data_IF_192595332808
#
_entry.id   IF_192595332808
#
_cell.length_a   1.000
_cell.length_b   1.000
_cell.length_c   1.000
_cell.angle_alpha   90.00
_cell.angle_beta   90.00
_cell.angle_gamma   90.00
#
_symmetry.space_group_name_H-M   'P 1'
#
loop_
_entity.id
_entity.type
_entity.pdbx_description
1 polymer ?
#
# COMPACT_ATOMS: atom_id res chain seq x y z
N UNK A 1 33.76 26.77 9.20
CA UNK A 1 33.16 25.16 9.25
C UNK A 1 31.78 25.26 8.56
N UNK A 2 31.85 24.42 7.65
CA UNK A 2 30.23 24.69 7.13
C UNK A 2 29.19 24.10 8.07
N UNK A 3 28.00 24.83 8.01
CA UNK A 3 27.08 24.43 9.13
C UNK A 3 26.39 23.07 8.71
N UNK A 4 26.01 22.42 10.24
CA UNK A 4 25.11 20.82 9.87
C UNK A 4 23.61 21.42 9.64
N UNK A 5 22.95 20.70 8.98
CA UNK A 5 21.71 20.57 8.47
C UNK A 5 20.59 19.76 9.10
N UNK A 6 20.52 19.64 10.52
CA UNK A 6 19.30 18.69 10.92
C UNK A 6 18.26 18.75 10.91
N UNK A 7 17.07 17.58 9.72
CA UNK A 7 15.90 17.94 9.95
C UNK A 7 15.13 17.05 10.73
N UNK A 8 14.15 17.29 11.48
CA UNK A 8 13.35 16.53 12.79
C UNK A 8 12.28 16.32 11.95
N UNK A 9 11.76 15.17 11.62
CA UNK A 9 10.33 14.64 11.08
C UNK A 9 9.68 14.16 12.14
N UNK A 10 8.40 14.63 12.12
CA UNK A 10 7.36 13.84 13.35
C UNK A 10 6.61 14.62 13.22
N UNK A 11 5.18 13.45 13.54
CA UNK A 11 4.00 14.72 13.62
C UNK A 11 3.40 15.42 14.62
N UNK A 12 3.06 16.69 14.14
CA UNK A 12 2.66 17.85 14.86
C UNK A 12 1.41 17.56 16.16
N UNK A 13 0.59 16.41 15.39
CA UNK A 13 -0.46 16.37 16.27
C UNK A 13 -0.18 16.09 17.64
N UNK A 14 -0.73 16.18 18.90
CA UNK A 14 -0.41 15.50 20.50
C UNK A 14 -1.18 14.34 20.34
N UNK A 15 -1.93 14.14 18.93
CA UNK A 15 -2.67 12.09 19.11
C UNK A 15 -1.66 11.37 18.97
N UNK A 16 -0.75 11.61 18.31
CA UNK A 16 0.78 10.79 18.01
C UNK A 16 1.25 10.36 19.57
N UNK A 17 1.04 9.41 20.15
CA UNK A 17 1.52 9.14 21.56
C UNK A 17 3.05 8.92 21.92
N UNK A 18 3.74 8.77 21.33
CA UNK A 18 5.47 8.51 21.57
C UNK A 18 6.00 9.52 20.81
N UNK A 19 5.89 9.89 19.84
CA UNK A 19 6.75 11.06 19.36
C UNK A 19 6.52 12.35 18.62
N UNK A 20 5.49 12.73 18.78
CA UNK A 20 5.28 13.95 18.31
C UNK A 20 5.78 15.21 18.12
N UNK A 21 6.13 16.13 17.62
CA UNK A 21 6.85 17.09 17.82
C UNK A 21 7.22 17.93 18.85
N UNK A 22 6.08 18.40 19.61
CA UNK A 22 5.48 18.68 20.88
C UNK A 22 6.60 17.90 22.33
N UNK A 23 6.59 16.89 22.09
CA UNK A 23 7.15 15.93 22.75
C UNK A 23 9.29 15.80 22.42
N UNK A 24 9.23 15.88 21.09
CA UNK A 24 10.21 15.45 20.41
C UNK A 24 10.96 16.91 20.63
N UNK A 25 10.72 18.39 20.02
CA UNK A 25 11.65 19.18 20.12
C UNK A 25 12.28 19.24 21.08
N UNK A 26 11.69 19.47 22.49
CA UNK A 26 12.62 19.88 24.04
C UNK A 26 13.75 18.70 24.43
N UNK A 27 13.43 17.79 23.90
CA UNK A 27 14.91 16.56 24.03
C UNK A 27 15.81 17.02 22.56
N UNK A 28 15.32 17.08 21.13
CA UNK A 28 15.94 17.93 20.32
C UNK A 28 17.07 18.94 20.99
N UNK A 29 16.57 20.01 21.31
CA UNK A 29 16.99 21.18 21.71
C UNK A 29 18.03 21.16 22.90
N UNK A 30 17.63 19.73 23.77
CA UNK A 30 18.62 19.59 25.12
C UNK A 30 19.84 18.88 24.59
N UNK A 31 19.78 18.01 23.10
CA UNK A 31 20.55 17.23 22.69
C UNK A 31 21.80 18.67 21.81
N UNK A 32 21.19 19.75 20.88
CA UNK A 32 22.26 20.75 20.78
C UNK A 32 22.71 21.83 21.55
N UNK A 33 21.96 21.40 22.84
CA UNK A 33 22.80 22.33 23.80
C UNK A 33 23.52 21.74 24.42
N UNK A 34 23.84 20.46 24.28
CA UNK A 34 24.93 19.50 25.41
C UNK A 34 26.11 19.22 24.09
N UNK A 35 25.37 19.13 22.85
CA UNK A 35 26.61 18.94 21.78
C UNK A 35 27.39 20.51 21.54
N UNK A 36 26.37 21.41 21.50
CA UNK A 36 27.60 23.00 21.91
C UNK A 36 28.12 23.11 22.97
N UNK A 37 27.70 22.56 24.31
CA UNK A 37 28.37 22.36 25.63
C UNK A 37 29.68 21.44 25.38
N UNK A 38 29.55 20.65 24.63
CA UNK A 38 31.12 19.82 24.65
C UNK A 38 31.65 20.13 23.41
N UNK A 39 31.37 21.25 22.53
CA UNK A 39 32.46 21.96 21.56
C UNK A 39 32.47 20.81 20.48
N UNK A 40 31.60 19.64 20.25
CA UNK A 40 31.26 18.50 19.36
C UNK A 40 30.77 19.17 18.08
N UNK A 41 30.22 20.38 17.89
CA UNK A 41 29.84 20.80 16.82
C UNK A 41 29.20 22.69 17.16
N UNK A 42 30.09 23.13 16.33
CA UNK A 42 30.33 24.76 15.90
C UNK A 42 28.89 25.41 15.81
N UNK A 43 28.27 24.47 14.87
CA UNK A 43 27.40 25.37 14.48
C UNK A 43 25.92 24.51 13.55
N UNK A 44 24.77 24.14 13.92
CA UNK A 44 23.69 23.39 13.57
C UNK A 44 22.92 23.97 13.03
N UNK A 45 21.95 23.99 12.12
CA UNK A 45 20.77 24.28 12.45
C UNK A 45 19.68 23.36 11.86
N UNK A 46 18.44 23.70 12.71
CA UNK A 46 17.71 22.73 12.90
C UNK A 46 16.18 23.20 12.30
N UNK A 47 15.77 22.32 11.44
CA UNK A 47 14.39 22.62 10.68
C UNK A 47 13.45 21.42 11.00
N UNK A 48 11.57 21.68 12.04
CA UNK A 48 11.27 20.59 12.15
C UNK A 48 9.91 20.73 11.40
N UNK A 49 9.43 19.53 10.81
CA UNK A 49 8.83 19.26 10.00
C UNK A 49 7.42 17.87 10.21
N UNK A 50 6.31 18.90 10.27
CA UNK A 50 5.38 17.78 10.48
C UNK A 50 5.26 16.68 9.17
N UNK A 51 5.08 16.02 9.97
CA UNK A 51 4.91 14.39 8.61
C UNK A 51 3.20 13.99 8.03
N UNK A 52 2.49 14.43 9.45
CA UNK A 52 1.07 14.07 9.46
C UNK A 52 0.61 12.68 9.74
N UNK A 53 1.94 12.21 10.42
CA UNK A 53 1.87 10.58 10.23
C UNK A 53 1.81 9.42 8.78
N UNK A 54 1.88 10.23 8.33
CA UNK A 54 1.32 10.07 6.61
C UNK A 54 2.16 9.59 5.63
N UNK A 55 2.55 8.24 4.56
CA UNK A 55 3.07 7.77 4.07
C UNK A 55 2.72 8.68 2.35
N UNK A 56 2.57 9.85 2.43
CA UNK A 56 2.53 10.74 1.63
C UNK A 56 2.49 12.30 1.62
N UNK A 57 2.40 12.61 3.07
CA UNK A 57 2.67 13.85 3.21
C UNK A 57 4.20 14.00 4.03
N UNK A 58 4.88 12.55 4.81
CA UNK A 58 6.07 12.35 5.05
C UNK A 58 7.37 12.94 3.75
N UNK A 59 7.22 12.14 2.72
CA UNK A 59 8.07 11.74 1.14
C UNK A 59 8.16 13.61 0.66
N UNK A 60 6.87 13.92 0.61
CA UNK A 60 6.61 15.14 0.04
C UNK A 60 7.13 15.92 0.44
N UNK A 61 7.22 15.97 2.13
CA UNK A 61 8.06 17.33 2.85
C UNK A 61 9.71 16.75 2.92
N UNK A 62 9.94 15.50 2.72
CA UNK A 62 11.45 15.11 2.88
C UNK A 62 12.16 16.34 1.50
N UNK A 63 11.49 15.94 0.17
CA UNK A 63 11.63 16.18 -0.82
C UNK A 63 11.85 17.57 -0.97
N UNK A 64 10.74 18.24 -0.78
CA UNK A 64 10.65 19.78 -0.61
C UNK A 64 12.14 20.28 0.23
N UNK A 65 12.12 19.70 1.42
CA UNK A 65 13.25 20.37 2.25
C UNK A 65 14.57 19.95 1.83
N UNK A 66 15.03 19.09 1.05
CA UNK A 66 16.21 18.97 -0.01
C UNK A 66 16.36 20.15 -1.37
N UNK A 67 15.46 20.36 -1.82
CA UNK A 67 15.14 21.25 -2.47
C UNK A 67 15.70 22.50 -2.08
N UNK A 68 15.13 22.92 -0.95
CA UNK A 68 15.47 23.97 -0.33
C UNK A 68 16.74 24.08 -0.12
N UNK A 69 17.59 23.01 0.72
CA UNK A 69 18.97 22.99 0.85
C UNK A 69 19.30 21.51 1.27
N UNK A 70 20.94 21.36 1.09
CA UNK A 70 21.42 19.91 1.10
C UNK A 70 21.43 19.80 2.71
N UNK A 71 20.89 18.25 2.86
CA UNK A 71 20.62 18.28 4.50
C UNK A 71 21.76 17.46 4.69
N UNK A 72 22.44 17.25 5.92
CA UNK A 72 23.19 16.04 6.54
C UNK A 72 22.80 15.12 7.07
N UNK A 73 21.38 14.98 8.03
CA UNK A 73 20.63 14.05 8.48
C UNK A 73 19.37 14.03 8.79
N UNK A 74 18.44 13.12 8.70
CA UNK A 74 17.07 13.09 9.00
C UNK A 74 16.82 12.53 10.82
N UNK A 75 16.00 13.36 11.80
CA UNK A 75 15.86 12.58 12.79
C UNK A 75 14.46 12.54 12.73
N UNK A 76 13.85 10.80 12.66
CA UNK A 76 12.72 10.54 12.30
C UNK A 76 12.91 10.64 10.59
N UNK A 77 11.77 10.22 10.22
CA UNK A 77 10.32 9.71 10.34
C UNK A 77 10.03 8.79 11.72
N UNK A 78 9.50 8.76 12.34
CA UNK A 78 9.13 8.17 13.86
C UNK A 78 7.92 6.93 13.91
N UNK A 79 6.96 7.40 12.71
CA UNK A 79 5.55 6.22 12.43
C UNK A 79 6.12 5.30 11.44
N UNK A 80 6.15 4.19 11.54
CA UNK A 80 6.36 3.55 10.30
C UNK A 80 5.96 3.64 8.72
N UNK A 81 4.81 4.22 8.59
CA UNK A 81 3.95 4.34 7.35
C UNK A 81 4.95 5.80 7.11
N UNK A 82 5.09 6.51 7.33
CA UNK A 82 5.72 7.88 7.12
C UNK A 82 7.34 7.28 7.07
N UNK A 83 8.32 6.61 7.65
CA UNK A 83 9.15 6.24 7.15
C UNK A 83 9.30 5.20 6.29
N UNK A 84 8.48 4.54 6.14
CA UNK A 84 9.16 3.48 5.00
C UNK A 84 9.48 3.97 3.55
N UNK A 85 8.36 5.00 2.84
CA UNK A 85 8.72 5.73 1.46
C UNK A 85 9.67 6.26 1.85
N UNK A 86 9.96 7.56 3.24
CA UNK A 86 11.69 8.76 3.48
C UNK A 86 12.74 7.47 3.60
N UNK A 87 12.90 6.15 3.89
CA UNK A 87 13.82 5.32 4.24
C UNK A 87 14.10 4.95 2.80
N UNK A 88 13.29 4.63 1.90
CA UNK A 88 13.38 4.13 0.50
C UNK A 88 14.58 5.23 -0.30
N UNK A 89 13.62 6.41 -0.04
CA UNK A 89 14.17 7.77 -0.82
C UNK A 89 15.75 8.01 -0.49
N UNK A 90 15.76 7.94 1.27
CA UNK A 90 17.37 9.14 1.64
C UNK A 90 18.16 8.21 1.01
N UNK A 91 18.73 7.13 0.38
CA UNK A 91 19.76 6.73 0.15
C UNK A 91 20.15 7.03 -1.25
N UNK A 92 19.35 7.57 -1.55
CA UNK A 92 19.38 8.33 -3.40
C UNK A 92 19.50 9.82 -3.04
N UNK A 93 19.15 10.20 -2.41
CA UNK A 93 20.02 11.70 -1.49
C UNK A 93 21.32 11.34 -0.53
N UNK A 94 21.59 10.16 -0.17
CA UNK A 94 22.76 10.18 0.63
C UNK A 94 22.62 10.52 2.04
N UNK A 95 21.47 10.44 2.31
CA UNK A 95 21.06 11.31 3.86
C UNK A 95 20.74 9.70 4.50
N UNK A 96 21.62 9.98 5.72
CA UNK A 96 21.46 9.18 7.06
C UNK A 96 20.15 9.33 7.84
N UNK A 97 18.99 8.61 7.81
CA UNK A 97 18.40 8.21 9.12
C UNK A 97 18.88 8.08 10.28
N UNK A 98 18.08 8.98 11.48
CA UNK A 98 18.40 8.20 12.77
C UNK A 98 16.94 8.22 13.56
N UNK A 99 16.51 7.49 13.99
CA UNK A 99 14.95 7.34 14.91
C UNK A 99 14.90 6.52 15.40
N UNK A 100 14.03 6.97 16.80
CA UNK A 100 13.54 6.37 18.03
C UNK A 100 12.33 5.06 17.20
N UNK A 101 11.66 5.61 16.20
CA UNK A 101 10.57 4.64 15.93
C UNK A 101 11.03 3.65 14.81
N UNK A 102 10.14 3.24 13.81
CA UNK A 102 10.34 2.58 12.95
C UNK A 102 10.04 0.78 13.15
N UNK A 103 9.03 0.46 13.80
CA UNK A 103 8.66 -1.06 14.87
C UNK A 103 8.99 -2.05 13.99
N UNK A 104 8.63 -1.75 13.19
CA UNK A 104 8.49 -2.95 11.89
C UNK A 104 9.64 -3.91 11.63
N UNK A 105 9.36 -5.44 11.76
CA UNK A 105 10.07 -6.44 11.13
C UNK A 105 10.45 -5.58 10.01
N UNK A 106 9.92 -5.50 8.82
CA UNK A 106 10.60 -5.35 7.44
C UNK A 106 11.87 -4.02 7.73
N UNK A 107 11.96 -3.62 8.72
CA UNK A 107 13.26 -2.71 8.72
C UNK A 107 14.58 -3.29 9.12
N UNK A 108 14.30 -4.62 9.36
CA UNK A 108 15.47 -5.60 9.69
C UNK A 108 15.66 -6.08 8.60
N UNK A 109 14.59 -6.83 7.79
CA UNK A 109 14.54 -7.39 6.84
C UNK A 109 15.32 -7.38 5.54
N UNK A 110 14.66 -5.84 4.95
CA UNK A 110 15.26 -4.88 3.60
C UNK A 110 16.00 -4.07 4.20
N UNK A 111 17.03 -3.96 5.42
CA UNK A 111 18.02 -3.13 5.91
C UNK A 111 18.98 -3.15 4.61
N UNK A 112 19.54 -4.11 4.04
CA UNK A 112 20.41 -3.79 3.30
C UNK A 112 20.04 -3.63 1.35
N UNK A 113 18.82 -3.62 1.66
CA UNK A 113 18.48 -4.01 0.13
C UNK A 113 17.57 -2.18 0.34
N UNK A 114 16.56 -2.07 0.75
CA UNK A 114 15.89 -0.47 0.83
C UNK A 114 16.40 0.11 1.71
N UNK A 115 16.80 -0.07 2.85
CA UNK A 115 16.66 1.58 3.99
C UNK A 115 18.11 1.04 4.12
N UNK A 116 19.39 0.96 3.57
CA UNK A 116 21.05 0.99 3.85
C UNK A 116 21.35 2.12 4.65
N UNK A 117 20.59 3.63 4.80
CA UNK A 117 20.99 4.73 5.32
C UNK A 117 19.85 4.59 6.52
N UNK A 118 19.65 3.94 7.17
CA UNK A 118 18.39 3.78 8.44
C UNK A 118 19.14 3.33 9.48
N UNK A 119 19.15 3.93 10.76
CA UNK A 119 19.72 3.93 11.79
C UNK A 119 18.85 3.92 12.75
N UNK A 120 17.90 2.65 13.59
CA UNK A 120 17.33 2.71 14.30
C UNK A 120 17.70 2.97 15.57
N UNK A 121 17.33 3.17 16.70
CA UNK A 121 17.83 3.48 18.30
C UNK A 121 16.84 3.60 19.14
N UNK A 122 15.70 2.96 18.64
CA UNK A 122 14.55 2.32 19.57
C UNK A 122 13.97 1.02 19.78
N UNK A 123 13.25 0.81 20.42
CA UNK A 123 12.88 -1.00 20.33
C UNK A 123 11.70 -1.53 19.12
N UNK A 124 11.96 -2.60 18.71
CA UNK A 124 11.28 -3.14 17.56
C UNK A 124 10.25 -4.34 17.79
N UNK A 125 9.52 -4.69 16.92
CA UNK A 125 8.59 -5.71 17.31
C UNK A 125 9.37 -7.08 17.63
N UNK A 126 10.23 -7.22 16.86
CA UNK A 126 11.05 -8.19 16.59
C UNK A 126 11.69 -8.21 18.29
N UNK A 127 11.53 -7.35 19.07
CA UNK A 127 11.89 -7.69 20.68
C UNK A 127 11.02 -7.70 21.13
N UNK A 128 10.25 -7.56 21.02
CA UNK A 128 8.27 -8.14 21.78
C UNK A 128 8.16 -9.45 21.78
N UNK A 129 8.01 -9.65 20.17
CA UNK A 129 7.71 -11.19 19.46
C UNK A 129 8.52 -12.10 19.78
N UNK A 130 10.08 -12.17 20.59
CA UNK A 130 10.68 -12.91 20.73
C UNK A 130 10.59 -13.12 21.99
N UNK A 131 10.25 -11.78 23.02
CA UNK A 131 9.98 -11.90 24.17
C UNK A 131 9.33 -12.86 24.58
N UNK A 132 8.05 -12.64 24.02
CA UNK A 132 6.66 -13.28 23.94
C UNK A 132 7.15 -14.94 23.79
N UNK A 133 7.64 -15.41 22.36
CA UNK A 133 7.76 -16.75 21.80
C UNK A 133 8.82 -17.30 23.35
N UNK A 134 10.37 -17.27 24.09
CA UNK A 134 10.86 -17.65 24.66
C UNK A 134 10.45 -17.87 25.90
N UNK A 135 9.89 -16.90 25.82
CA UNK A 135 9.58 -16.53 28.15
C UNK A 135 7.99 -16.70 28.64
N UNK A 136 7.42 -17.11 27.51
CA UNK A 136 6.01 -16.98 27.81
C UNK A 136 5.73 -18.57 26.69
N UNK A 137 5.34 -18.47 25.25
CA UNK A 137 5.02 -20.02 24.74
C UNK A 137 6.10 -21.17 24.98
N UNK A 138 7.58 -20.72 24.89
CA UNK A 138 8.00 -21.54 25.54
C UNK A 138 8.29 -22.19 26.77
N UNK A 139 8.05 -21.17 27.60
CA UNK A 139 8.10 -21.50 29.23
C UNK A 139 6.85 -22.41 29.41
N UNK A 140 5.88 -21.71 29.18
CA UNK A 140 4.26 -22.57 29.29
C UNK A 140 4.08 -23.71 28.19
N UNK A 141 4.76 -23.84 27.85
CA UNK A 141 4.29 -24.88 26.47
C UNK A 141 3.42 -24.83 25.29
N UNK A 142 3.05 -23.31 24.98
CA UNK A 142 1.77 -23.25 24.20
C UNK A 142 2.28 -23.49 23.43
N UNK A 143 1.27 -24.30 22.45
CA UNK A 143 1.50 -24.91 21.18
C UNK A 143 -0.03 -24.73 19.77
N UNK A 144 -0.72 -23.72 20.27
CA UNK A 144 -2.07 -23.49 19.62
C UNK A 144 -2.35 -22.39 20.08
N UNK A 145 -2.10 -21.35 18.92
CA UNK A 145 -2.32 -20.04 19.55
C UNK A 145 -3.15 -18.96 18.48
N UNK A 146 -4.33 -18.43 19.21
CA UNK A 146 -4.93 -17.47 17.70
C UNK A 146 -4.42 -15.96 17.88
N UNK A 147 -4.57 -15.28 16.72
CA UNK A 147 -3.95 -13.92 16.89
C UNK A 147 -5.42 -12.80 16.34
N UNK A 148 -5.82 -12.30 17.44
CA UNK A 148 -6.67 -10.94 17.24
C UNK A 148 -6.31 -9.96 17.60
N UNK A 149 -6.66 -8.86 16.19
CA UNK A 149 -5.93 -7.25 16.67
C UNK A 149 -6.74 -6.13 16.28
N UNK A 150 -7.35 -5.00 16.70
CA UNK A 150 -8.32 -4.16 16.35
C UNK A 150 -7.01 -3.76 15.06
N UNK A 151 -8.47 -3.43 13.78
CA UNK A 151 -7.45 -2.57 12.74
C UNK A 151 -7.63 -0.99 12.40
N UNK A 152 -8.94 -0.79 13.14
CA UNK A 152 -9.08 0.61 13.29
C UNK A 152 -8.43 1.48 14.58
N UNK A 153 -7.55 1.12 15.05
CA UNK A 153 -6.53 1.42 15.85
C UNK A 153 -6.71 2.38 16.74
N UNK A 154 -6.98 2.34 17.89
CA UNK A 154 -6.43 3.42 19.02
C UNK A 154 -5.30 3.35 20.00
N UNK A 155 -4.31 2.78 19.41
CA UNK A 155 -2.76 2.36 20.08
C UNK A 155 -2.16 3.71 20.36
N UNK A 156 -0.64 3.59 20.05
CA UNK A 156 0.56 4.64 19.82
C UNK A 156 0.50 5.10 18.80
N UNK A 157 0.17 4.67 17.41
CA UNK A 157 0.30 5.56 15.83
C UNK A 157 -0.44 4.18 14.85
N UNK A 158 -1.15 5.18 14.01
CA UNK A 158 -1.63 4.19 12.95
C UNK A 158 -1.01 2.70 12.51
N UNK A 159 -2.10 1.59 12.62
CA UNK A 159 -1.74 0.34 12.33
C UNK A 159 -0.66 -0.04 13.14
N UNK A 160 -0.44 0.26 14.36
CA UNK A 160 0.41 -0.19 15.13
C UNK A 160 0.39 -2.33 15.76
N UNK A 161 -0.98 -2.19 15.81
CA UNK A 161 -1.76 -3.24 16.52
C UNK A 161 -1.23 -4.56 15.25
N UNK A 162 -1.54 -4.15 13.87
CA UNK A 162 -1.38 -5.17 13.03
C UNK A 162 0.47 -5.14 12.80
N UNK A 163 0.64 -3.80 12.89
CA UNK A 163 2.59 -4.21 12.67
C UNK A 163 3.22 -5.38 13.60
N UNK A 164 2.45 -4.82 15.01
CA UNK A 164 2.88 -6.19 15.92
C UNK A 164 3.02 -7.20 15.62
N UNK A 165 1.63 -7.52 14.84
CA UNK A 165 0.61 -8.78 14.87
C UNK A 165 1.09 -9.27 13.98
N UNK A 166 1.86 -8.78 12.77
CA UNK A 166 2.30 -9.65 11.45
C UNK A 166 3.70 -9.92 12.02
N UNK A 167 4.66 -9.17 12.67
CA UNK A 167 5.67 -9.52 13.25
C UNK A 167 6.02 -10.64 13.77
N UNK A 168 4.53 -11.10 15.21
CA UNK A 168 4.78 -11.86 15.71
C UNK A 168 4.47 -13.27 14.44
N UNK A 169 3.51 -13.08 13.67
CA UNK A 169 3.89 -14.10 12.43
C UNK A 169 4.57 -14.27 11.99
N UNK A 170 5.76 -13.70 11.84
CA UNK A 170 6.67 -14.02 11.30
C UNK A 170 7.89 -15.08 12.29
N UNK A 171 7.93 -14.33 13.47
CA UNK A 171 8.68 -14.73 14.75
C UNK A 171 8.31 -16.13 15.14
N UNK A 172 6.76 -16.68 14.67
CA UNK A 172 6.26 -18.25 15.31
C UNK A 172 6.99 -18.92 13.79
N UNK A 173 6.99 -18.45 12.71
CA UNK A 173 7.30 -19.00 11.41
C UNK A 173 8.58 -19.56 11.60
N UNK A 174 9.49 -18.87 11.85
CA UNK A 174 10.95 -18.78 11.68
C UNK A 174 11.21 -20.05 12.77
N UNK A 175 11.07 -19.98 13.98
CA UNK A 175 11.06 -20.65 15.02
C UNK A 175 10.71 -22.69 14.83
N UNK A 176 10.05 -22.44 13.66
CA UNK A 176 9.57 -23.70 13.24
C UNK A 176 8.91 -24.86 14.81
N UNK A 177 8.19 -24.24 15.20
CA UNK A 177 7.19 -24.84 15.86
C UNK A 177 5.61 -25.20 15.26
N UNK A 178 5.32 -26.77 15.48
CA UNK A 178 4.25 -27.44 14.61
C UNK A 178 2.45 -26.28 15.06
N UNK A 179 2.86 -24.80 14.81
CA UNK A 179 1.69 -24.06 14.86
C UNK A 179 0.53 -24.12 14.36
N UNK A 180 -0.42 -24.78 14.69
CA UNK A 180 -1.56 -24.35 14.02
C UNK A 180 -2.29 -22.58 14.84
N UNK A 181 -2.13 -22.06 14.17
CA UNK A 181 -2.42 -20.20 14.09
C UNK A 181 -3.48 -20.07 12.95
N UNK A 182 -4.46 -19.37 13.74
CA UNK A 182 -5.28 -18.83 13.14
C UNK A 182 -5.39 -17.30 13.44
N UNK A 183 -5.16 -16.63 12.23
CA UNK A 183 -5.57 -14.72 12.22
C UNK A 183 -6.82 -14.41 11.46
N UNK A 184 -7.28 -13.69 12.56
CA UNK A 184 -8.38 -13.12 12.21
C UNK A 184 -8.29 -11.34 12.67
N UNK A 185 -8.32 -10.63 11.50
CA UNK A 185 -8.37 -9.65 11.65
C UNK A 185 -9.79 -8.85 11.72
N UNK A 186 -9.86 -8.21 12.80
CA UNK A 186 -11.20 -7.20 13.05
C UNK A 186 -12.21 -6.34 12.12
N UNK A 187 -13.34 -7.73 11.54
CA UNK A 187 -14.19 -7.30 10.61
C UNK A 187 -15.15 -5.98 11.05
N UNK A 188 -14.21 -4.92 11.45
CA UNK A 188 -15.03 -3.69 12.01
C UNK A 188 -16.22 -2.86 11.30
N UNK A 189 -16.87 -3.64 10.02
CA UNK A 189 -17.86 -3.43 9.34
C UNK A 189 -19.27 -4.48 9.68
N UNK A 190 -19.00 -5.37 10.25
CA UNK A 190 -20.20 -6.01 10.99
C UNK A 190 -19.97 -5.48 12.23
N UNK A 191 -21.32 -5.97 13.09
CA UNK A 191 -21.68 -5.41 15.02
C UNK A 191 -21.22 -6.93 15.23
N UNK A 192 -19.72 -6.92 15.04
CA UNK A 192 -18.96 -8.03 15.50
C UNK A 192 -19.32 -7.66 17.30
N UNK A 193 -20.20 -7.67 17.88
CA UNK A 193 -20.19 -8.11 19.51
C UNK A 193 -18.50 -9.10 20.20
N UNK A 194 -17.79 -8.15 20.64
CA UNK A 194 -16.69 -9.32 21.02
C UNK A 194 -16.99 -10.68 21.93
N UNK A 195 -17.82 -10.08 22.39
CA UNK A 195 -18.52 -11.37 23.54
C UNK A 195 -18.64 -12.61 22.35
N UNK A 196 -19.44 -12.48 21.07
CA UNK A 196 -19.70 -13.38 20.04
C UNK A 196 -18.44 -14.00 19.55
N UNK A 197 -17.90 -13.31 19.33
CA UNK A 197 -16.80 -13.82 18.69
C UNK A 197 -15.45 -14.62 19.66
N UNK A 198 -15.73 -14.41 20.56
CA UNK A 198 -15.07 -15.13 21.82
C UNK A 198 -15.49 -16.40 21.78
N UNK A 199 -16.92 -16.20 22.21
CA UNK A 199 -17.81 -17.93 22.19
C UNK A 199 -18.17 -18.47 21.47
N UNK A 200 -18.08 -18.22 20.20
CA UNK A 200 -18.37 -18.29 19.26
C UNK A 200 -17.29 -19.45 18.45
N UNK A 201 -15.52 -18.66 18.29
CA UNK A 201 -14.53 -19.48 17.19
C UNK A 201 -13.83 -19.67 18.74
N UNK A 202 -13.43 -19.21 20.00
CA UNK A 202 -12.55 -19.54 20.96
C UNK A 202 -13.06 -20.42 21.89
N UNK A 203 -14.33 -20.12 22.09
CA UNK A 203 -15.28 -20.97 22.92
C UNK A 203 -15.96 -22.43 21.98
N UNK A 204 -16.31 -22.06 21.21
CA UNK A 204 -16.84 -22.96 20.38
C UNK A 204 -15.81 -24.50 19.88
N UNK A 205 -15.36 -23.74 19.99
CA UNK A 205 -13.70 -25.14 20.25
C UNK A 205 -13.36 -25.43 21.33
N UNK A 206 -14.00 -25.04 22.44
CA UNK A 206 -13.58 -25.35 23.94
C UNK A 206 -14.65 -25.16 25.05
N UNK A 207 -15.80 -25.07 24.30
CA UNK A 207 -17.07 -25.39 25.87
C UNK A 207 -18.32 -24.44 25.61
N UNK A 208 -19.29 -25.03 25.13
CA UNK A 208 -20.68 -24.61 25.70
C UNK A 208 -21.15 -23.16 24.99
N UNK A 209 -22.62 -23.02 25.39
CA UNK A 209 -23.89 -21.74 24.49
C UNK A 209 -24.46 -20.81 26.09
N UNK A 210 -24.97 -19.85 25.13
CA UNK A 210 -26.35 -19.58 24.82
C UNK A 210 -26.44 -17.98 24.44
N UNK A 211 -27.33 -17.48 23.44
CA UNK A 211 -27.96 -16.67 22.71
C UNK A 211 -28.88 -15.75 23.41
N UNK A 212 -29.24 -14.42 23.33
CA UNK A 212 -29.27 -13.53 22.11
C UNK A 212 -29.59 -11.81 22.10
N UNK A 213 -30.23 -10.66 21.58
CA UNK A 213 -30.83 -10.12 20.46
C UNK A 213 -30.84 -8.88 20.81
N UNK A 214 -31.51 -7.71 19.87
CA UNK A 214 -31.57 -7.07 18.69
C UNK A 214 -32.45 -5.80 18.64
N UNK A 215 -32.88 -5.11 17.66
CA UNK A 215 -32.79 -4.36 16.26
C UNK A 215 -32.85 -2.85 15.64
N UNK A 216 -32.60 -2.27 14.83
CA UNK A 216 -32.79 -1.14 13.83
C UNK A 216 -33.85 -0.53 13.96
N UNK A 217 -33.43 1.24 13.78
CA UNK A 217 -32.96 1.28 12.35
C UNK A 217 -33.33 3.44 11.80
N UNK A 218 -32.54 3.73 11.01
CA UNK A 218 -33.20 5.14 10.06
C UNK A 218 -34.01 6.61 10.16
N UNK A 219 -33.63 7.30 9.73
CA UNK A 219 -33.46 7.85 7.73
C UNK A 219 -32.93 9.51 7.85
N UNK A 220 -32.76 10.18 6.77
CA UNK A 220 -32.52 11.52 6.59
C UNK A 220 -33.36 11.92 5.47
N UNK A 221 -32.95 13.26 5.21
CA UNK A 221 -33.01 13.97 3.90
C UNK A 221 -31.94 15.14 3.49
N UNK A 222 -31.67 15.75 2.88
CA UNK A 222 -30.85 16.84 1.91
C UNK A 222 -31.23 17.98 1.20
N UNK A 223 -30.68 19.29 1.58
CA UNK A 223 -31.00 20.41 0.21
C UNK A 223 -29.92 21.58 0.24
N UNK A 224 -29.32 21.97 -1.12
CA UNK A 224 -28.86 22.44 -1.24
C UNK A 224 -28.33 23.25 -3.05
N UNK A 225 -28.92 24.68 -3.40
CA UNK A 225 -28.24 24.55 -4.72
C UNK A 225 -27.11 25.68 -5.30
N UNK A 226 -26.23 25.73 -6.07
CA UNK A 226 -25.36 26.84 -6.46
C UNK A 226 -25.21 26.80 -7.80
N UNK A 227 -25.19 28.07 -7.99
CA UNK A 227 -24.79 28.62 -9.21
C UNK A 227 -23.57 28.89 -9.77
N UNK A 228 -23.00 28.65 -11.24
CA UNK A 228 -21.93 28.78 -11.96
C UNK A 228 -22.00 30.10 -12.74
N UNK A 229 -20.90 30.90 -12.97
CA UNK A 229 -20.77 31.84 -14.05
C UNK A 229 -19.67 31.87 -14.99
N UNK A 230 -19.82 32.04 -16.11
CA UNK A 230 -18.45 31.60 -16.83
C UNK A 230 -18.39 33.28 -17.27
N UNK A 231 -17.12 33.57 -17.02
CA UNK A 231 -16.10 34.69 -17.59
C UNK A 231 -15.11 34.21 -18.84
N UNK A 232 -15.25 34.96 -20.40
CA UNK A 232 -14.51 35.08 -20.93
C UNK A 232 -13.73 35.77 -21.16
N UNK A 233 -12.38 35.70 -21.37
CA UNK A 233 -11.04 36.73 -21.42
C UNK A 233 -10.52 36.50 -23.02
N UNK A 234 -10.21 36.61 -23.87
CA UNK A 234 -9.23 36.97 -24.93
C UNK A 234 -7.85 37.48 -24.48
N UNK A 235 -6.31 36.90 -24.99
CA UNK A 235 -5.20 37.02 -24.43
C UNK A 235 -4.39 37.08 -25.61
N UNK A 236 -3.88 37.64 -25.92
CA UNK A 236 -2.67 37.53 -27.14
C UNK A 236 -2.34 36.15 -27.63
N UNK A 237 -1.59 35.50 -29.11
CA UNK A 237 -0.95 34.50 -28.73
C UNK A 237 0.77 34.68 -28.61
N UNK A 238 0.40 34.22 -26.92
CA UNK A 238 1.44 33.10 -26.06
C UNK A 238 1.69 32.11 -26.15
N UNK A 239 1.93 31.08 -27.21
CA UNK A 239 2.17 29.64 -27.47
C UNK A 239 2.35 29.26 -26.30
N UNK A 240 1.13 28.45 -25.56
CA UNK A 240 1.39 27.97 -23.81
C UNK A 240 1.81 26.60 -23.79
N UNK A 241 3.53 26.36 -23.40
CA UNK A 241 3.88 25.12 -23.36
C UNK A 241 3.36 24.29 -22.17
N UNK A 242 2.31 22.84 -22.72
CA UNK A 242 1.75 21.98 -22.13
C UNK A 242 2.87 21.14 -21.53
N UNK A 243 3.37 20.75 -20.56
CA UNK A 243 4.41 19.97 -20.12
C UNK A 243 3.40 18.79 -19.62
N UNK A 244 3.57 17.50 -20.28
CA UNK A 244 3.41 16.31 -20.83
C UNK A 244 4.65 15.23 -20.40
N UNK A 245 4.48 14.22 -19.11
CA UNK A 245 5.40 13.26 -19.36
C UNK A 245 4.99 12.06 -19.57
N UNK A 246 5.74 10.80 -19.81
CA UNK A 246 5.53 9.41 -20.42
C UNK A 246 6.38 8.68 -19.21
N UNK A 247 5.53 7.97 -18.30
CA UNK A 247 6.03 7.26 -17.12
C UNK A 247 6.05 5.71 -17.53
N UNK A 248 6.77 5.00 -18.01
CA UNK A 248 6.30 3.55 -17.94
C UNK A 248 8.05 3.05 -18.01
N UNK A 249 8.22 1.50 -17.51
CA UNK A 249 10.04 1.16 -17.93
C UNK A 249 9.82 1.08 -18.88
N UNK A 250 11.49 1.05 -19.11
CA UNK A 250 11.88 1.07 -20.61
C UNK A 250 11.72 -0.06 -21.69
N UNK A 251 12.53 -1.06 -21.14
CA UNK A 251 12.81 -2.43 -21.59
C UNK A 251 12.48 -3.91 -21.23
N UNK A 252 11.43 -4.07 -20.39
CA UNK A 252 11.04 -5.14 -19.84
C UNK A 252 10.58 -5.95 -21.08
N UNK A 253 10.76 -6.82 -21.38
CA UNK A 253 10.18 -7.59 -22.69
C UNK A 253 9.12 -8.14 -22.76
N UNK A 254 8.99 -9.41 -21.56
CA UNK A 254 7.84 -9.48 -21.25
C UNK A 254 6.48 -9.12 -20.81
N UNK A 255 6.56 -7.76 -20.25
CA UNK A 255 5.71 -6.95 -20.07
C UNK A 255 4.38 -6.40 -20.88
N UNK A 256 3.48 -6.33 -20.37
CA UNK A 256 2.24 -5.59 -21.56
C UNK A 256 2.43 -4.38 -22.03
N UNK A 257 3.00 -3.40 -20.68
CA UNK A 257 3.74 -2.18 -21.04
C UNK A 257 4.71 -1.94 -21.28
N UNK A 258 5.54 -0.87 -21.99
CA UNK A 258 6.84 -0.28 -21.69
C UNK A 258 7.14 0.96 -22.25
N UNK A 259 7.66 1.74 -22.46
CA UNK A 259 8.21 3.11 -22.99
C UNK A 259 8.49 2.66 -24.77
N UNK A 260 9.05 1.46 -24.75
CA UNK A 260 9.38 1.01 -25.97
C UNK A 260 8.09 0.47 -27.17
N UNK A 261 7.08 0.27 -26.31
CA UNK A 261 6.04 -0.12 -27.03
C UNK A 261 4.84 0.84 -27.17
N UNK A 262 4.57 1.79 -25.93
CA UNK A 262 3.44 3.09 -25.85
C UNK A 262 4.26 4.33 -26.56
N UNK A 263 5.11 4.54 -26.55
CA UNK A 263 5.92 5.41 -27.40
C UNK A 263 5.72 5.93 -28.51
N UNK A 264 5.52 5.01 -29.81
CA UNK A 264 4.81 5.16 -31.18
C UNK A 264 3.37 5.38 -30.91
N UNK A 265 2.47 5.02 -30.01
CA UNK A 265 1.05 5.65 -29.77
C UNK A 265 0.96 6.78 -29.53
N UNK A 266 1.96 7.44 -28.40
CA UNK A 266 2.02 8.47 -28.11
C UNK A 266 2.24 9.67 -28.73
N UNK A 267 3.21 9.65 -29.83
CA UNK A 267 4.00 10.19 -31.43
C UNK A 267 2.68 10.56 -32.03
N UNK A 268 2.00 9.53 -32.47
CA UNK A 268 1.08 9.30 -33.65
C UNK A 268 -0.47 10.10 -33.05
N UNK A 269 -0.43 10.16 -31.64
CA UNK A 269 -1.59 10.59 -30.72
C UNK A 269 -1.49 12.77 -30.63
N UNK A 270 0.08 12.69 -30.10
CA UNK A 270 0.33 14.02 -30.36
C UNK A 270 0.24 14.90 -31.90
N UNK A 271 0.88 13.93 -32.73
CA UNK A 271 1.03 14.17 -33.98
C UNK A 271 -0.68 14.45 -34.72
N UNK A 272 -1.59 13.80 -34.12
CA UNK A 272 -2.62 13.81 -34.55
C UNK A 272 -3.80 14.52 -33.81
N UNK A 273 -2.99 15.33 -32.84
CA UNK A 273 -3.59 16.51 -31.71
C UNK A 273 -3.08 17.89 -32.37
N UNK A 274 -2.25 18.07 -33.27
CA UNK A 274 -1.72 19.13 -33.43
C UNK A 274 -1.89 19.15 -34.91
N UNK A 275 -1.88 18.04 -35.59
CA UNK A 275 -2.40 18.20 -37.23
C UNK A 275 -3.78 18.25 -37.35
N UNK A 276 -4.66 18.04 -36.80
CA UNK A 276 -6.10 18.90 -36.12
C UNK A 276 -6.65 20.00 -35.56
N UNK A 277 -5.78 20.78 -34.79
CA UNK A 277 -5.46 21.84 -34.27
C UNK A 277 -6.13 22.03 -33.22
N UNK A 278 -5.99 20.82 -32.02
CA UNK A 278 -6.89 20.50 -31.16
C UNK A 278 -6.78 21.47 -29.87
N UNK A 279 -5.56 22.06 -29.80
CA UNK A 279 -5.08 22.64 -28.79
C UNK A 279 -3.73 24.02 -29.48
N UNK A 280 -4.53 24.83 -30.64
CA UNK A 280 -4.00 25.87 -31.58
C UNK A 280 -3.23 26.88 -30.45
N UNK A 281 -2.86 27.27 -29.74
CA UNK A 281 -2.21 27.85 -28.99
C UNK A 281 -1.28 27.48 -27.46
N UNK A 282 -1.09 26.13 -27.82
CA UNK A 282 -0.65 25.10 -27.38
C UNK A 282 0.62 24.71 -27.91
N UNK A 283 2.05 24.29 -27.72
CA UNK A 283 2.90 23.34 -27.77
C UNK A 283 2.86 22.60 -26.68
N UNK A 284 2.97 21.19 -26.75
CA UNK A 284 3.36 19.78 -26.21
C UNK A 284 4.60 19.78 -26.07
N UNK A 285 5.15 19.77 -25.27
CA UNK A 285 6.43 19.33 -24.80
C UNK A 285 6.42 18.14 -23.94
N UNK A 286 6.64 16.58 -24.33
CA UNK A 286 6.99 15.44 -23.81
C UNK A 286 7.91 14.99 -23.04
N UNK A 287 8.28 14.82 -21.81
CA UNK A 287 9.62 14.35 -21.25
C UNK A 287 9.26 12.94 -21.01
N UNK A 288 10.06 12.29 -21.36
CA UNK A 288 10.17 10.52 -21.25
C UNK A 288 11.39 10.22 -20.21
N UNK A 289 10.29 9.02 -19.12
CA UNK A 289 10.59 8.89 -17.76
C UNK A 289 10.84 7.48 -17.75
N UNK A 290 11.81 6.73 -17.81
CA UNK A 290 12.19 5.08 -17.39
C UNK A 290 11.85 4.97 -15.70
N UNK A 291 10.54 4.45 -15.48
CA UNK A 291 10.55 3.74 -13.89
C UNK A 291 11.17 2.54 -13.23
N UNK A 292 11.88 2.35 -14.05
CA UNK A 292 12.89 0.73 -13.55
C UNK A 292 11.76 0.17 -13.35
N UNK A 293 10.57 -0.11 -13.33
CA UNK A 293 9.69 -1.69 -12.70
C UNK A 293 9.42 -0.91 -11.27
N UNK A 294 9.88 -0.10 -10.79
CA UNK A 294 10.24 0.17 -9.07
C UNK A 294 9.03 1.34 -8.31
N UNK A 295 9.05 0.86 -7.16
CA UNK A 295 8.21 1.64 -6.42
C UNK A 295 9.20 2.84 -5.30
N UNK A 296 10.49 1.91 -5.73
CA UNK A 296 11.55 3.26 -5.39
C UNK A 296 11.81 4.17 -6.69
N UNK A 297 12.48 3.88 -7.61
CA UNK A 297 12.89 4.71 -8.55
C UNK A 297 12.30 5.86 -9.05
N UNK A 298 10.74 4.68 -9.63
CA UNK A 298 9.87 5.40 -9.96
C UNK A 298 9.55 7.08 -9.40
N UNK A 299 9.01 7.08 -8.22
CA UNK A 299 8.48 8.12 -7.27
C UNK A 299 9.98 9.02 -7.26
N UNK A 300 11.56 8.64 -6.94
CA UNK A 300 12.46 9.48 -7.35
C UNK A 300 12.15 10.19 -8.44
N UNK A 301 12.04 9.79 -9.61
CA UNK A 301 12.09 10.32 -10.70
C UNK A 301 10.61 11.05 -11.03
N UNK A 302 9.24 10.82 -10.34
CA UNK A 302 8.83 11.59 -10.30
C UNK A 302 9.02 12.61 -9.60
N UNK A 303 9.27 12.67 -8.60
CA UNK A 303 9.61 14.14 -7.76
C UNK A 303 10.99 14.95 -8.49
N UNK A 304 12.04 14.26 -9.11
CA UNK A 304 13.10 14.74 -9.74
C UNK A 304 12.28 15.44 -11.10
N UNK A 305 11.20 15.23 -11.83
CA UNK A 305 11.08 15.85 -12.99
C UNK A 305 9.24 16.54 -12.85
N UNK A 306 9.35 16.93 -11.30
CA UNK A 306 8.76 17.68 -11.02
C UNK A 306 9.65 18.99 -10.77
N UNK A 307 10.52 18.65 -10.26
CA UNK A 307 11.78 19.61 -9.85
C UNK A 307 11.84 20.35 -11.07
N UNK A 308 12.76 19.75 -11.97
CA UNK A 308 12.63 20.23 -12.97
C UNK A 308 12.05 21.19 -13.90
N UNK A 309 10.83 20.66 -13.96
CA UNK A 309 9.43 21.67 -14.36
C UNK A 309 9.53 22.03 -13.66
N UNK A 310 10.02 23.08 -12.13
CA UNK A 310 9.78 23.77 -11.67
C UNK A 310 8.56 23.87 -10.99
N UNK A 311 8.03 22.47 -10.86
CA UNK A 311 6.77 22.37 -9.89
C UNK A 311 5.27 22.49 -10.87
N UNK A 312 5.48 23.27 -11.86
CA UNK A 312 4.44 23.04 -13.27
C UNK A 312 4.68 21.96 -14.47
N UNK A 313 3.16 20.86 -14.23
CA UNK A 313 3.20 19.48 -14.97
C UNK A 313 1.72 19.53 -15.52
N UNK A 314 1.26 19.37 -17.01
CA UNK A 314 -0.17 19.74 -17.34
C UNK A 314 -0.47 18.05 -16.69
N UNK A 315 -0.14 17.01 -17.73
CA UNK A 315 -0.17 15.54 -17.70
C UNK A 315 0.76 14.59 -17.65
N UNK A 316 0.62 13.25 -16.83
CA UNK A 316 0.79 12.22 -16.31
C UNK A 316 0.59 11.25 -17.46
N UNK A 317 1.12 10.70 -18.75
CA UNK A 317 1.04 9.26 -18.97
C UNK A 317 1.39 8.32 -18.44
N UNK A 318 0.54 7.32 -18.00
CA UNK A 318 1.60 6.43 -16.46
C UNK A 318 1.81 7.02 -15.52
N UNK A 319 2.39 6.57 -14.14
CA UNK A 319 2.63 5.00 -14.48
C UNK A 319 1.65 4.13 -14.87
N UNK A 320 2.45 2.69 -15.83
CA UNK A 320 1.70 2.38 -16.14
C UNK A 320 1.22 0.69 -15.22
N UNK A 321 2.41 0.76 -13.87
CA UNK A 321 2.43 -0.36 -13.13
C UNK A 321 2.04 -0.19 -11.61
N UNK A 322 1.87 -0.91 -11.30
CA UNK A 322 0.39 -0.75 -9.70
C UNK A 322 1.26 -0.34 -8.54
N UNK A 323 2.75 -0.88 -8.03
CA UNK A 323 3.24 -0.44 -7.89
C UNK A 323 4.31 0.98 -7.29
N UNK A 324 4.65 1.27 -8.82
CA UNK A 324 4.91 2.59 -9.15
C UNK A 324 3.85 3.63 -8.98
N UNK A 325 2.93 3.10 -9.47
CA UNK A 325 1.30 3.81 -9.80
C UNK A 325 0.69 4.23 -7.89
N UNK A 326 1.11 2.98 -7.28
CA UNK A 326 0.41 3.57 -6.21
C UNK A 326 1.26 5.11 -5.19
N UNK A 327 2.75 5.33 -5.22
CA UNK A 327 3.13 6.64 -4.34
C UNK A 327 3.06 7.62 -5.53
N UNK A 328 3.24 7.41 -6.69
CA UNK A 328 2.62 8.52 -7.96
C UNK A 328 1.37 8.94 -7.78
N UNK A 329 0.72 8.21 -7.78
CA UNK A 329 -0.54 8.15 -7.94
C UNK A 329 -1.14 9.00 -6.63
N UNK A 330 -0.55 9.00 -5.11
CA UNK A 330 -0.76 9.42 -3.89
C UNK A 330 -0.08 10.70 -3.76
N UNK A 331 0.87 11.07 -4.88
CA UNK A 331 1.48 12.01 -4.64
C UNK A 331 1.13 13.38 -5.67
N UNK A 332 0.80 12.26 -6.79
CA UNK A 332 0.26 13.79 -7.65
C UNK A 332 -0.54 14.46 -7.27
N UNK A 333 -1.66 14.12 -6.77
CA UNK A 333 -2.73 14.99 -5.96
C UNK A 333 -2.48 16.81 -5.38
N UNK A 334 -0.73 16.70 -4.90
CA UNK A 334 -0.13 17.80 -3.96
C UNK A 334 0.18 18.74 -5.17
N UNK A 335 0.45 18.40 -6.16
CA UNK A 335 1.00 19.17 -7.07
C UNK A 335 -0.19 19.60 -8.15
N UNK A 336 -2.01 19.07 -7.96
CA UNK A 336 -2.43 18.72 -8.96
C UNK A 336 -2.55 18.52 -10.10
N UNK A 337 -1.79 17.23 -10.28
CA UNK A 337 -1.03 16.57 -11.59
C UNK A 337 -2.01 15.76 -12.02
N UNK A 338 -2.82 15.96 -12.82
CA UNK A 338 -3.57 14.79 -13.76
C UNK A 338 -2.59 13.66 -13.91
N UNK A 339 -3.09 12.23 -13.78
CA UNK A 339 -2.17 11.21 -14.49
C UNK A 339 -3.61 10.15 -14.89
N UNK A 340 -2.70 9.81 -16.25
CA UNK A 340 -3.75 9.33 -17.30
C UNK A 340 -2.88 7.95 -17.33
N UNK A 341 -4.04 6.75 -16.93
CA UNK A 341 -3.14 5.44 -17.41
C UNK A 341 -4.26 3.95 -18.07
N UNK A 342 -3.61 3.18 -18.74
CA UNK A 342 -4.35 1.74 -18.83
C UNK A 342 -3.86 0.94 -18.15
N UNK A 343 -2.70 1.07 -16.93
CA UNK A 343 -2.47 0.60 -16.19
C UNK A 343 -2.94 0.50 -14.33
N UNK A 344 -2.66 0.40 -13.27
CA UNK A 344 -3.47 0.61 -12.09
C UNK A 344 -4.76 -0.58 -12.20
N UNK A 345 -3.73 -1.94 -12.11
CA UNK A 345 -4.99 -2.81 -12.35
C UNK A 345 -5.96 -3.00 -10.87
N UNK A 346 -4.86 -3.04 -9.35
CA UNK A 346 -5.84 -3.02 -8.46
C UNK A 346 -6.99 -2.26 -7.92
N UNK A 347 -7.81 -3.10 -7.53
CA UNK A 347 -9.49 -2.35 -6.87
C UNK A 347 -9.38 -1.20 -6.34
N UNK A 348 -8.18 -1.31 -5.21
CA UNK A 348 -7.36 -0.15 -4.56
C UNK A 348 -7.74 0.98 -5.02
N UNK A 349 -7.40 1.38 -6.51
CA UNK A 349 -7.35 2.35 -7.35
C UNK A 349 -8.44 3.02 -7.43
N UNK A 350 -9.86 2.17 -7.16
CA UNK A 350 -11.02 2.52 -7.64
C UNK A 350 -11.84 3.09 -6.41
N UNK A 351 -11.07 2.08 -4.89
CA UNK A 351 -11.71 2.47 -3.60
C UNK A 351 -11.45 3.61 -2.57
N UNK A 352 -10.19 3.61 -2.94
CA UNK A 352 -9.44 4.92 -2.57
C UNK A 352 -9.19 6.37 -3.31
N UNK A 353 -9.99 6.04 -4.76
CA UNK A 353 -10.36 7.02 -5.81
C UNK A 353 -10.13 8.71 -5.02
N UNK A 354 -11.40 8.52 -3.86
CA UNK A 354 -11.73 10.12 -3.22
C UNK A 354 -10.54 10.36 -1.72
N UNK A 355 -9.83 9.63 -1.73
CA UNK A 355 -8.73 9.88 -0.45
C UNK A 355 -7.34 10.28 -0.88
N UNK A 356 -6.99 9.02 -1.64
CA UNK A 356 -5.94 9.04 -2.21
C UNK A 356 -4.94 9.51 -3.49
N UNK A 357 -6.11 8.72 -4.40
CA UNK A 357 -5.79 8.55 -5.71
C UNK A 357 -6.47 9.73 -6.76
N UNK A 358 -6.83 11.00 -5.99
CA UNK A 358 -7.82 12.37 -6.57
C UNK A 358 -7.75 12.40 -7.83
N UNK A 359 -6.38 12.39 -8.50
CA UNK A 359 -6.04 13.11 -9.67
C UNK A 359 -5.73 11.76 -10.94
N UNK A 360 -5.99 10.72 -10.57
CA UNK A 360 -5.94 9.56 -11.09
C UNK A 360 -7.13 9.13 -12.19
N UNK A 361 -6.88 9.11 -13.21
CA UNK A 361 -7.60 8.58 -14.44
C UNK A 361 -7.26 7.29 -14.68
N UNK A 362 -7.98 6.24 -14.89
CA UNK A 362 -8.06 4.95 -14.89
C UNK A 362 -8.44 4.61 -16.94
N UNK A 363 -7.84 4.08 -17.88
CA UNK A 363 -8.34 3.70 -19.10
C UNK A 363 -8.51 2.33 -19.20
N UNK A 364 -7.64 1.61 -18.71
CA UNK A 364 -7.76 0.12 -18.60
C UNK A 364 -8.72 -0.32 -18.25
N UNK A 365 -9.00 -1.58 -18.15
CA UNK A 365 -9.75 -2.85 -17.08
C UNK A 365 -9.02 -2.93 -15.71
N UNK A 366 -9.93 -3.03 -14.81
CA UNK A 366 -9.06 -3.74 -13.62
C UNK A 366 -9.59 -5.02 -12.84
N UNK A 367 -8.78 -5.42 -11.81
CA UNK A 367 -8.83 -6.84 -11.32
C UNK A 367 -10.47 -6.75 -11.13
N UNK A 368 -10.86 -5.85 -10.44
CA UNK A 368 -12.31 -5.67 -10.19
C UNK A 368 -13.50 -6.23 -11.32
N UNK A 369 -13.14 -5.94 -12.63
CA UNK A 369 -13.70 -6.31 -13.19
C UNK A 369 -13.82 -7.92 -13.61
N UNK A 370 -12.69 -8.81 -13.74
CA UNK A 370 -12.59 -9.72 -13.48
C UNK A 370 -13.08 -10.36 -12.30
N UNK A 371 -12.79 -10.25 -11.07
CA UNK A 371 -13.80 -10.42 -9.55
C UNK A 371 -14.99 -10.15 -9.91
N UNK A 372 -15.56 -9.58 -10.52
CA UNK A 372 -17.19 -9.11 -10.69
C UNK A 372 -17.53 -10.25 -11.73
N UNK A 373 -17.06 -10.46 -12.69
CA UNK A 373 -17.27 -11.67 -13.63
C UNK A 373 -16.98 -12.99 -13.60
N UNK A 374 -16.41 -13.37 -12.64
CA UNK A 374 -16.06 -15.03 -12.11
C UNK A 374 -17.17 -14.84 -10.91
N UNK A 375 -17.73 -13.77 -9.77
CA UNK A 375 -18.55 -14.27 -8.60
C UNK A 375 -19.88 -14.04 -8.83
N UNK A 376 -20.29 -13.28 -10.60
CA UNK A 376 -21.68 -12.60 -10.53
C UNK A 376 -22.33 -13.70 -11.65
N UNK A 377 -21.27 -13.72 -12.91
CA UNK A 377 -21.78 -14.69 -13.96
C UNK A 377 -21.64 -16.11 -13.85
N UNK A 378 -20.16 -16.50 -13.50
CA UNK A 378 -19.90 -18.06 -13.69
C UNK A 378 -20.16 -18.66 -11.48
N UNK A 379 -20.23 -17.82 -10.53
CA UNK A 379 -20.19 -18.78 -9.29
C UNK A 379 -21.91 -18.56 -9.24
N UNK A 380 -22.40 -17.43 -9.47
CA UNK A 380 -24.12 -17.19 -8.82
C UNK A 380 -24.93 -18.35 -10.00
N UNK A 381 -24.17 -18.68 -10.92
CA UNK A 381 -24.97 -19.34 -12.18
C UNK A 381 -25.15 -20.83 -11.94
N UNK A 382 -23.77 -21.28 -11.32
CA UNK A 382 -23.60 -22.48 -10.75
C UNK A 382 -23.99 -22.46 -9.47
N UNK A 383 -24.26 -22.01 -8.50
CA UNK A 383 -24.37 -21.90 -7.33
C UNK A 383 -23.56 -22.60 -6.27
N UNK A 384 -22.24 -21.79 -6.40
CA UNK A 384 -20.79 -22.42 -5.87
C UNK A 384 -20.96 -21.92 -4.48
N UNK A 385 -20.95 -22.61 -3.36
CA UNK A 385 -20.87 -22.31 -2.10
C UNK A 385 -19.33 -22.52 -1.03
N UNK A 386 -18.84 -22.80 -1.86
CA UNK A 386 -17.23 -23.25 -1.53
C UNK A 386 -16.18 -22.67 -2.89
N UNK A 387 -14.92 -22.13 -2.24
CA UNK A 387 -14.10 -21.70 -3.23
C UNK A 387 -12.41 -21.79 -2.20
N UNK A 388 -11.85 -22.21 -3.33
CA UNK A 388 -10.29 -22.40 -2.38
C UNK A 388 -9.60 -21.92 -3.32
N UNK A 389 -8.78 -20.54 -2.79
CA UNK A 389 -7.88 -19.31 -3.88
C UNK A 389 -6.47 -20.15 -4.09
N UNK A 390 -5.87 -20.58 -5.08
CA UNK A 390 -4.37 -20.68 -5.17
C UNK A 390 -3.94 -19.83 -6.19
N UNK A 391 -2.88 -18.94 -5.61
CA UNK A 391 -1.69 -18.26 -6.77
C UNK A 391 -0.78 -18.59 -6.48
N UNK A 392 0.39 -18.65 -7.25
CA UNK A 392 1.74 -18.45 -7.30
C UNK A 392 2.26 -17.39 -6.76
N UNK A 393 3.31 -16.79 -5.98
CA UNK A 393 4.39 -15.63 -5.88
C UNK A 393 5.66 -15.38 -6.32
N UNK A 394 5.90 -16.47 -7.57
CA UNK A 394 7.03 -16.86 -8.41
C UNK A 394 7.08 -16.61 -9.45
N UNK A 395 5.64 -16.54 -10.40
CA UNK A 395 5.40 -16.35 -11.62
C UNK A 395 5.91 -15.39 -12.32
N UNK A 396 6.49 -16.06 -14.18
CA UNK A 396 7.08 -15.51 -14.43
C UNK A 396 6.65 -14.51 -15.76
N UNK A 397 5.26 -15.04 -15.87
CA UNK A 397 4.61 -14.88 -17.11
C UNK A 397 4.42 -13.47 -16.94
N UNK A 398 3.13 -12.58 -18.15
CA UNK A 398 2.59 -11.31 -18.64
C UNK A 398 2.65 -10.83 -17.44
N UNK A 399 1.86 -10.97 -15.84
CA UNK A 399 1.36 -10.72 -14.86
C UNK A 399 2.44 -10.84 -14.02
N UNK A 400 3.44 -11.06 -13.95
CA UNK A 400 4.36 -11.56 -12.94
C UNK A 400 4.16 -10.30 -11.75
N UNK A 401 3.93 -10.80 -10.15
CA UNK A 401 3.76 -10.49 -9.27
C UNK A 401 2.03 -9.44 -8.87
N UNK A 402 1.03 -9.59 -10.42
CA UNK A 402 -0.18 -9.19 -10.08
C UNK A 402 -1.21 -9.95 -9.92
N UNK A 403 -0.87 -11.45 -9.68
CA UNK A 403 -1.49 -12.84 -9.16
C UNK A 403 -2.14 -12.73 -7.63
N UNK A 404 -1.47 -11.55 -6.82
CA UNK A 404 -1.75 -11.50 -5.63
C UNK A 404 -2.86 -10.29 -5.51
N UNK A 405 -2.78 -8.98 -6.43
CA UNK A 405 -3.65 -8.12 -6.59
C UNK A 405 -4.94 -8.54 -7.57
N UNK A 406 -5.12 -9.66 -8.38
CA UNK A 406 -5.91 -10.28 -8.56
C UNK A 406 -6.92 -11.58 -7.75
N UNK A 407 -6.09 -11.95 -6.76
CA UNK A 407 -6.42 -13.05 -5.69
C UNK A 407 -7.09 -12.07 -4.74
N UNK A 408 -6.34 -10.76 -4.38
CA UNK A 408 -6.85 -9.46 -3.53
C UNK A 408 -8.47 -8.72 -3.96
N UNK A 409 -8.67 -8.34 -4.90
CA UNK A 409 -9.49 -8.39 -6.21
C UNK A 409 -10.86 -8.73 -6.16
N UNK A 410 -10.17 -10.23 -6.18
CA UNK A 410 -11.25 -11.75 -5.68
C UNK A 410 -11.81 -11.74 -4.53
N UNK A 411 -11.10 -11.98 -3.80
CA UNK A 411 -11.57 -11.91 -2.34
C UNK A 411 -12.52 -10.60 -1.97
N UNK A 412 -12.10 -9.63 -2.32
CA UNK A 412 -12.62 -8.21 -1.90
C UNK A 412 -14.29 -7.97 -2.38
N UNK A 413 -14.66 -8.10 -3.90
CA UNK A 413 -15.34 -8.69 -4.47
C UNK A 413 -16.44 -9.63 -4.04
N UNK A 414 -15.87 -11.02 -3.53
CA UNK A 414 -16.33 -11.86 -3.31
C UNK A 414 -17.24 -11.71 -1.76
N UNK A 415 -16.54 -11.50 -1.26
CA UNK A 415 -16.49 -11.32 0.38
C UNK A 415 -18.06 -9.88 0.29
N UNK A 416 -18.06 -9.40 -0.47
CA UNK A 416 -18.72 -8.04 -0.88
C UNK A 416 -20.66 -8.43 -1.38
N UNK A 417 -20.18 -9.63 -2.31
CA UNK A 417 -21.33 -10.39 -3.05
C UNK A 417 -21.96 -11.33 -2.30
N UNK A 418 -20.93 -12.27 -1.73
CA UNK A 418 -21.53 -13.54 -0.96
C UNK A 418 -21.64 -13.92 0.04
N UNK A 419 -20.48 -12.57 1.24
CA UNK A 419 -20.82 -12.76 2.19
C UNK A 419 -20.01 -13.69 2.83
N UNK A 420 -20.94 -14.37 4.29
CA UNK A 420 -20.30 -15.29 5.10
C UNK A 420 -21.07 -16.69 4.58
N UNK A 421 -21.89 -16.89 3.97
CA UNK A 421 -22.21 -18.14 3.25
C UNK A 421 -21.45 -19.34 2.60
N UNK A 422 -20.40 -18.78 2.39
CA UNK A 422 -18.94 -19.19 1.78
C UNK A 422 -17.90 -19.78 2.41
N UNK A 423 -17.20 -20.58 2.44
CA UNK A 423 -15.59 -21.10 3.49
C UNK A 423 -14.83 -20.56 1.99
N UNK A 424 -13.93 -20.01 2.57
CA UNK A 424 -12.66 -19.68 1.87
C UNK A 424 -11.26 -19.84 2.80
N UNK A 425 -10.59 -20.34 1.90
CA UNK A 425 -8.94 -20.85 2.20
C UNK A 425 -8.06 -20.30 1.60
N UNK A 426 -6.86 -19.41 1.93
CA UNK A 426 -5.84 -19.33 0.83
C UNK A 426 -4.58 -20.25 1.47
N UNK A 427 -4.03 -21.03 0.21
CA UNK A 427 -3.33 -22.22 0.39
C UNK A 427 -2.04 -21.83 0.13
N UNK A 428 -1.33 -21.87 0.55
CA UNK A 428 0.49 -21.44 0.43
C UNK A 428 1.50 -22.51 -0.82
N UNK A 429 2.20 -21.89 -1.06
CA UNK A 429 2.84 -23.43 -2.59
C UNK A 429 3.82 -24.32 -2.11
N UNK A 430 2.95 -25.39 -1.87
CA UNK A 430 3.08 -26.77 -1.94
C UNK A 430 1.90 -27.42 -2.60
N UNK A 431 1.95 -27.15 -3.76
CA UNK A 431 1.21 -28.14 -4.74
C UNK A 431 0.60 -29.09 -4.55
N UNK A 432 1.49 -30.28 -4.75
CA UNK A 432 1.15 -31.40 -4.76
C UNK A 432 0.53 -31.71 -3.14
N UNK A 433 0.42 -31.59 -2.04
CA UNK A 433 0.71 -31.83 -0.93
C UNK A 433 -1.13 -31.13 -0.25
N UNK A 434 -1.10 -29.91 -1.09
CA UNK A 434 -2.58 -29.33 -1.01
C UNK A 434 -3.48 -30.36 -2.26
N UNK A 435 -3.20 -30.53 -2.99
CA UNK A 435 -4.27 -31.55 -4.23
C UNK A 435 -4.72 -32.85 -3.27
N UNK A 436 -3.16 -33.51 -2.69
CA UNK A 436 -3.57 -34.40 -2.04
C UNK A 436 -4.38 -34.55 -0.46
N UNK A 437 -3.78 -33.82 0.35
CA UNK A 437 -4.54 -32.96 1.32
C UNK A 437 -5.49 -32.35 1.81
N UNK A 438 -5.69 -31.27 1.02
CA UNK A 438 -7.26 -30.33 0.60
C UNK A 438 -8.06 -30.80 -0.41
N UNK A 439 -7.61 -31.32 -1.23
CA UNK A 439 -8.42 -32.02 -2.82
C UNK A 439 -9.10 -33.53 -2.20
N UNK A 440 -7.52 -34.31 -2.39
CA UNK A 440 -7.98 -35.78 -2.18
C UNK A 440 -8.58 -36.19 -0.76
N UNK A 441 -8.12 -35.67 0.17
CA UNK A 441 -8.57 -36.09 1.30
C UNK A 441 -9.75 -35.16 2.00
N UNK A 442 -9.61 -33.77 1.98
CA UNK A 442 -11.02 -33.18 2.64
C UNK A 442 -12.31 -32.68 1.34
N UNK A 443 -12.19 -33.57 -0.06
CA UNK A 443 -13.30 -33.62 -0.48
C UNK A 443 -13.78 -35.14 -1.23
N UNK A 444 -12.98 -35.87 -1.17
CA UNK A 444 -13.37 -37.59 -2.22
C UNK A 444 -14.30 -38.13 -1.39
N UNK A 445 -15.11 -37.24 -0.08
CA UNK A 445 -16.29 -38.21 0.46
C UNK A 445 -17.46 -38.22 -0.19
N UNK A 446 -18.31 -39.13 -0.28
CA UNK A 446 -19.60 -39.40 -0.22
C UNK A 446 -20.06 -38.89 -2.03
N UNK A 447 -19.56 -40.06 -3.17
CA UNK A 447 -19.81 -40.36 -4.21
C UNK A 447 -21.34 -41.52 -4.46
N UNK A 448 -22.45 -41.20 -3.17
CA UNK A 448 -23.70 -41.50 -3.36
C UNK A 448 -24.63 -41.03 -3.52
N UNK A 449 -25.25 -41.16 -4.00
CA UNK A 449 -26.62 -39.77 -4.46
C UNK A 449 -26.59 -38.67 -4.88
N UNK A 450 -27.24 -38.12 -5.59
CA UNK A 450 -27.05 -36.65 -6.30
C UNK A 450 -26.82 -35.64 -5.39
N UNK A 451 -25.79 -34.79 -5.20
CA UNK A 451 -26.87 -33.60 -4.71
C UNK A 451 -25.56 -32.33 -5.06
N UNK A 452 -25.93 -31.23 -5.79
CA UNK A 452 -25.30 -29.88 -6.49
C UNK A 452 -24.41 -28.76 -5.37
N UNK A 453 -23.40 -30.03 -4.91
CA UNK A 453 -22.68 -28.83 -4.02
C UNK A 453 -20.86 -29.26 -4.02
N UNK A 454 -20.71 -29.35 -4.94
CA UNK A 454 -18.87 -29.82 -5.29
C UNK A 454 -18.57 -28.13 -4.95
N UNK A 455 -17.33 -28.47 -4.38
CA UNK A 455 -16.16 -27.06 -4.01
C UNK A 455 -15.73 -26.69 -5.22
N UNK A 456 -15.14 -25.85 -5.19
CA UNK A 456 -14.12 -25.42 -6.98
C UNK A 456 -12.76 -24.91 -6.29
N UNK A 457 -12.10 -25.11 -7.24
CA UNK A 457 -10.72 -25.06 -6.49
C UNK A 457 -10.57 -23.79 -7.91
N UNK A 458 -10.12 -22.43 -7.48
CA UNK A 458 -9.61 -21.45 -8.74
C UNK A 458 -8.36 -21.38 -8.45
N UNK A 459 -7.16 -21.80 -9.24
CA UNK A 459 -5.77 -21.88 -9.11
C UNK A 459 -5.52 -20.76 -10.17
N UNK A 460 -4.54 -19.70 -10.45
CA UNK A 460 -4.76 -19.25 -11.11
C UNK A 460 -3.30 -19.08 -11.98
N UNK A 461 -2.51 -20.12 -12.48
CA UNK A 461 -1.37 -19.92 -13.03
C UNK A 461 -1.27 -19.50 -14.46
N UNK A 462 -0.32 -18.46 -14.49
CA UNK A 462 -0.54 -17.37 -15.62
C UNK A 462 0.48 -18.04 -16.65
N UNK A 463 0.68 -19.11 -16.57
CA UNK A 463 0.80 -19.77 -17.88
C UNK A 463 0.18 -20.23 -18.63
N UNK A 464 0.27 -19.27 -19.84
CA UNK A 464 -1.07 -19.20 -21.24
C UNK A 464 -2.33 -19.53 -21.10
N UNK A 465 -3.12 -18.83 -20.22
CA UNK A 465 -4.73 -19.32 -20.99
C UNK A 465 -4.93 -17.95 -21.48
N UNK A 466 -5.15 -18.36 -22.77
CA UNK A 466 -6.08 -17.16 -23.70
C UNK A 466 -7.42 -18.23 -23.18
N UNK A 467 -8.36 -17.25 -22.96
CA UNK A 467 -9.94 -17.70 -22.39
C UNK A 467 -10.63 -16.76 -23.83
N UNK A 468 -11.64 -17.67 -24.73
CA UNK A 468 -12.38 -16.94 -25.14
C UNK A 468 -13.77 -17.31 -24.06
#
# INVERSE_FOLDING_TARGET
MAAITVTVMAPASPKSRLFSLTKVIPAVHRGIEEVKRREILSHINVTFVDTEESAIIAPVEAFKIIREGRQNVFLGPVGDYALSPVGRYAPFWNIPIVTPGGFSHDFKVFRKSEYPTLIRTGPSFDSVTAFIDHEILQQYGWRKISLLYDKDDRGLFKGFDYLMGSAFVVQLRENSIDLHYEIKPSLLHQTMNYTKTLVEDVGGKFGASVTSCVLRAQTMPPVLWVLVTAGVFVAAEVRTSLRMIAMAPAFPRGRMFSLTKIMPAINLGIEEVERRGVLPNHRINLTVVDTEESAIVGPVRFFNVIHQQGGKINLFLGPVEDYTLSPVGGYAPYWNAPILTPGGFSHDFKEKRQVEYKTLTRIGPGFDSAARFLVDEVMKMHHWKRVSLIYDSDDRGLFNGYDYLLGSAFINYFKKSLGSEVKFEILTPKYADILMDTVGNKFSGITTGGNRNSPVLLAFPCHSAVLL
#
